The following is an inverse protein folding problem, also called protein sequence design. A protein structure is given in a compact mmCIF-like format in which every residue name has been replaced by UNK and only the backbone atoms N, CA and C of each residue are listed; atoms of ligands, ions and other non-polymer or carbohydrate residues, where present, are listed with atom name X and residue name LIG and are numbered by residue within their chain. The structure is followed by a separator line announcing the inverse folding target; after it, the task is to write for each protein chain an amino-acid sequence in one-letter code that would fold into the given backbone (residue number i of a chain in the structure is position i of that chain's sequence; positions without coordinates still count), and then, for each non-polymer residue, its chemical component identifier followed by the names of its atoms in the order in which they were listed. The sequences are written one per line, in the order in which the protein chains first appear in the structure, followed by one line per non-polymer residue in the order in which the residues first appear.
data_IF_838011066114
#
_entry.id   IF_838011066114
#
_cell.length_a   1.000
_cell.length_b   1.000
_cell.length_c   1.000
_cell.angle_alpha   90.00
_cell.angle_beta   90.00
_cell.angle_gamma   90.00
#
_symmetry.space_group_name_H-M   'P 1'
#
loop_
_entity.id
_entity.type
_entity.pdbx_description
1 polymer ?
#
# COMPACT_ATOMS: atom_id res chain seq x y z
N UNK A 1 -4.56 -0.07 19.54
CA UNK A 1 -4.96 -0.48 18.20
C UNK A 1 -4.28 0.07 16.75
N UNK A 2 -3.48 -0.78 16.39
CA UNK A 2 -2.77 -0.47 14.88
C UNK A 2 -3.32 -1.31 13.76
N UNK A 3 -3.54 -0.63 12.76
CA UNK A 3 -4.05 -1.30 11.85
C UNK A 3 -2.63 -0.94 10.43
N UNK A 4 -3.02 -2.37 9.68
CA UNK A 4 -1.86 -2.41 8.56
C UNK A 4 -3.14 -2.22 7.20
N UNK A 5 -3.10 -1.40 6.41
CA UNK A 5 -3.48 -1.83 4.81
C UNK A 5 -2.79 -2.52 4.24
N UNK A 6 -2.50 -3.76 4.18
CA UNK A 6 -1.66 -4.18 3.33
C UNK A 6 -2.41 -4.78 1.55
N UNK A 7 -1.88 -3.87 0.49
CA UNK A 7 -1.77 -3.86 -0.53
C UNK A 7 -0.59 -4.61 -1.15
N UNK A 8 -0.85 -5.45 -2.36
CA UNK A 8 0.23 -5.83 -3.07
C UNK A 8 1.27 -5.11 -3.48
N UNK A 9 2.53 -5.10 -4.50
CA UNK A 9 3.40 -4.32 -5.02
C UNK A 9 2.39 -3.83 -6.54
N UNK A 10 1.92 -4.82 -6.50
CA UNK A 10 0.87 -4.44 -8.25
C UNK A 10 -0.18 -3.52 -7.94
N UNK A 11 -1.09 -3.71 -6.86
CA UNK A 11 -2.06 -2.62 -6.50
C UNK A 11 -1.52 -1.28 -5.99
N UNK A 12 -0.61 -0.70 -5.29
CA UNK A 12 0.35 -0.03 -5.09
C UNK A 12 1.56 0.55 -6.51
N UNK A 13 2.15 0.33 -7.34
CA UNK A 13 2.73 0.33 -8.30
C UNK A 13 1.10 0.96 -8.84
N UNK A 14 0.17 0.50 -9.42
CA UNK A 14 -1.14 0.93 -10.24
C UNK A 14 -1.68 1.97 -9.80
N UNK A 15 -1.23 2.22 -8.18
CA UNK A 15 -2.28 3.93 -7.79
C UNK A 15 -1.32 4.54 -7.66
N UNK A 16 0.08 4.68 -7.98
CA UNK A 16 0.90 5.37 -7.45
C UNK A 16 1.72 6.08 -9.13
N UNK A 17 0.86 5.49 -9.78
CA UNK A 17 1.73 5.54 -11.63
C UNK A 17 0.44 7.11 -12.00
N UNK A 18 -0.21 6.87 -11.71
CA UNK A 18 -1.11 8.53 -12.35
C UNK A 18 -0.49 9.70 -11.16
N UNK A 19 0.21 9.49 -9.70
CA UNK A 19 0.13 10.42 -8.83
C UNK A 19 0.93 10.79 -8.48
N UNK A 20 2.07 10.24 -9.74
CA UNK A 20 4.14 10.44 -9.21
C UNK A 20 4.20 11.83 -9.01
N UNK A 21 3.49 12.41 -9.97
CA UNK A 21 3.80 14.14 -10.12
C UNK A 21 3.57 14.69 -8.86
N UNK A 22 2.93 14.44 -8.03
CA UNK A 22 2.38 15.32 -6.86
C UNK A 22 3.60 14.68 -6.01
N UNK A 23 4.43 13.59 -5.86
CA UNK A 23 4.89 12.99 -4.52
C UNK A 23 6.64 13.02 -5.21
N UNK A 24 6.89 14.53 -4.62
CA UNK A 24 8.75 14.30 -4.48
C UNK A 24 9.58 13.59 -4.70
N UNK A 25 9.22 12.34 -3.56
CA UNK A 25 10.27 11.29 -3.58
C UNK A 25 10.43 10.22 -5.01
N UNK A 26 9.30 10.12 -5.47
CA UNK A 26 9.32 9.70 -7.17
C UNK A 26 9.42 10.48 -8.13
N UNK A 27 9.71 11.56 -8.13
CA UNK A 27 10.70 12.70 -9.29
C UNK A 27 11.38 11.56 -10.11
N UNK A 28 12.20 10.88 -9.38
CA UNK A 28 13.92 10.55 -10.17
C UNK A 28 13.38 8.61 -10.61
N UNK A 29 12.08 8.51 -10.50
CA UNK A 29 11.38 6.95 -11.10
C UNK A 29 10.57 7.55 -12.41
N UNK A 30 11.31 7.00 -13.73
CA UNK A 30 11.31 7.08 -15.43
C UNK A 30 10.21 5.67 -15.75
N UNK A 31 10.17 4.89 -14.89
CA UNK A 31 9.01 3.79 -15.70
C UNK A 31 8.04 2.70 -14.60
N UNK A 32 7.46 2.37 -14.97
CA UNK A 32 6.36 1.41 -13.87
C UNK A 32 7.00 -0.25 -13.61
N UNK A 33 8.45 -0.28 -14.02
CA UNK A 33 9.65 -1.49 -13.49
C UNK A 33 10.08 -0.39 -12.60
N UNK A 34 10.84 0.50 -12.77
CA UNK A 34 11.67 1.22 -11.50
C UNK A 34 10.83 1.74 -10.48
N UNK A 35 9.01 2.19 -10.54
CA UNK A 35 8.08 2.09 -9.76
C UNK A 35 8.48 0.52 -8.68
N UNK A 36 8.20 -0.07 -9.67
CA UNK A 36 7.62 -1.26 -8.97
C UNK A 36 8.59 -2.09 -8.04
N UNK A 37 10.04 -1.91 -8.65
CA UNK A 37 11.40 -2.45 -8.18
C UNK A 37 11.37 -1.64 -6.32
N UNK A 38 11.31 0.17 -6.70
CA UNK A 38 11.26 0.99 -5.37
C UNK A 38 10.42 0.44 -4.41
N UNK A 39 9.18 0.27 -4.85
CA UNK A 39 7.61 -0.14 -3.67
C UNK A 39 8.43 -1.45 -3.26
N UNK A 40 8.62 -2.41 -3.91
CA UNK A 40 8.97 -3.95 -3.44
C UNK A 40 10.55 -3.59 -2.89
N UNK A 41 11.22 -3.19 -2.49
CA UNK A 41 12.61 -2.81 -1.95
C UNK A 41 12.26 -2.59 -0.19
N UNK A 42 10.87 -1.12 -0.59
CA UNK A 42 10.82 -0.23 0.40
C UNK A 42 9.77 -1.20 1.54
N UNK A 43 8.87 -1.98 0.69
CA UNK A 43 7.66 -2.92 1.28
C UNK A 43 8.59 -4.15 1.51
N UNK A 44 9.55 -4.60 1.70
CA UNK A 44 10.02 -5.79 1.81
C UNK A 44 11.04 -5.44 3.69
N UNK A 45 11.66 -4.26 3.24
CA UNK A 45 12.36 -3.49 4.57
C UNK A 45 11.32 -2.97 5.86
N UNK A 46 10.16 -3.10 5.10
CA UNK A 46 9.14 -2.24 6.16
C UNK A 46 7.71 -3.13 6.70
N UNK A 47 8.34 -4.77 5.81
CA UNK A 47 6.95 -5.79 6.17
C UNK A 47 7.53 -6.23 7.91
N UNK A 48 8.59 -6.45 8.19
CA UNK A 48 8.99 -6.62 9.60
C UNK A 48 7.98 -5.42 10.47
N UNK A 49 7.83 -4.62 10.59
CA UNK A 49 6.90 -3.28 11.18
C UNK A 49 5.78 -3.70 10.91
N UNK A 50 5.56 -3.64 9.92
CA UNK A 50 4.02 -3.38 9.28
C UNK A 50 2.99 -4.92 9.95
N UNK A 51 3.72 -6.01 10.02
CA UNK A 51 3.37 -7.06 10.33
C UNK A 51 3.29 -7.49 11.96
N UNK A 52 4.01 -6.37 12.69
CA UNK A 52 3.30 -6.10 13.94
C UNK A 52 1.90 -5.43 14.46
N UNK A 53 1.32 -5.14 13.08
CA UNK A 53 0.12 -4.37 13.84
C UNK A 53 -1.05 -5.41 14.22
N UNK A 54 -1.72 -5.08 15.16
CA UNK A 54 -2.94 -5.58 15.96
C UNK A 54 -4.16 -6.14 14.88
N UNK A 55 -4.29 -5.43 13.54
CA UNK A 55 -4.77 -5.92 12.79
C UNK A 55 -4.29 -5.67 11.19
N UNK A 56 -4.49 -6.62 10.72
CA UNK A 56 -3.80 -6.87 8.81
C UNK A 56 -4.94 -6.94 7.86
N UNK A 57 -5.41 -5.52 7.42
CA UNK A 57 -6.27 -5.86 6.23
C UNK A 57 -6.06 -6.19 4.89
N UNK A 58 -6.18 -7.14 4.53
CA UNK A 58 -5.92 -6.89 2.93
C UNK A 58 -7.00 -6.00 2.26
N UNK A 59 -6.17 -5.15 1.27
CA UNK A 59 -7.00 -4.23 0.48
C UNK A 59 -6.47 -4.35 -0.86
N UNK A 60 -6.29 -5.25 -1.50
CA UNK A 60 -6.40 -5.72 -2.47
C UNK A 60 -8.20 -6.27 -3.80
N UNK A 61 -7.88 -5.28 -5.07
CA UNK A 61 -9.40 -5.74 -5.24
C UNK A 61 -10.22 -5.01 -4.77
N UNK A 62 -9.81 -4.29 -3.73
CA UNK A 62 -11.37 -3.83 -2.98
C UNK A 62 -11.64 -2.13 -3.28
N UNK A 63 -13.40 -1.60 -3.16
CA UNK A 63 -13.01 -0.35 -3.71
C UNK A 63 -13.26 -0.19 -1.71
N UNK A 64 -13.19 1.89 -1.69
CA UNK A 64 -12.48 2.52 -0.76
C UNK A 64 -13.99 2.37 0.62
N UNK A 65 -14.58 1.63 -0.04
CA UNK A 65 -16.06 1.74 0.32
C UNK A 65 -16.41 0.30 1.88
N UNK A 66 -15.42 -1.10 0.72
CA UNK A 66 -15.82 -2.29 1.12
C UNK A 66 -14.47 -1.82 2.42
N UNK A 67 -13.20 -1.41 1.81
CA UNK A 67 -12.28 -1.30 2.90
C UNK A 67 -12.80 -0.84 4.49
N UNK A 68 -13.66 0.15 4.42
CA UNK A 68 -13.95 1.03 5.60
C UNK A 68 -15.39 -0.11 6.37
N UNK A 69 -15.98 -0.54 5.66
CA UNK A 69 -17.15 -1.63 6.20
C UNK A 69 -16.06 -2.62 6.94
N UNK A 70 -15.28 -3.43 6.37
CA UNK A 70 -14.57 -4.28 6.77
C UNK A 70 -13.74 -3.55 7.94
N UNK A 71 -12.83 -2.68 7.62
CA UNK A 71 -12.13 -1.68 8.95
C UNK A 71 -13.45 -1.86 10.39
N UNK A 72 -14.40 -0.93 10.20
CA UNK A 72 -15.63 -1.35 11.00
C UNK A 72 -15.99 -2.43 11.56
N UNK A 73 -16.64 -3.21 10.75
CA UNK A 73 -16.54 -4.58 11.21
C UNK A 73 -15.64 -5.50 11.93
N UNK A 74 -14.11 -4.89 12.08
CA UNK A 74 -12.68 -5.44 12.47
C UNK A 74 -12.88 -4.52 14.01
N UNK A 75 -13.22 -3.52 13.90
CA UNK A 75 -12.73 -3.08 15.16
C UNK A 75 -13.88 -2.58 15.92
N UNK A 76 -14.98 -2.82 15.66
CA UNK A 76 -15.70 -2.91 16.63
C UNK A 76 -17.48 -3.99 16.73
#
# INVERSE_FOLDING_TARGET
ISVYLKASIRTLTKRLISEMDKRPLLNNIKSAEELTEFIGKHLFERNNFYNQADVILPVDNKSEKDILEELLFTLF
#
